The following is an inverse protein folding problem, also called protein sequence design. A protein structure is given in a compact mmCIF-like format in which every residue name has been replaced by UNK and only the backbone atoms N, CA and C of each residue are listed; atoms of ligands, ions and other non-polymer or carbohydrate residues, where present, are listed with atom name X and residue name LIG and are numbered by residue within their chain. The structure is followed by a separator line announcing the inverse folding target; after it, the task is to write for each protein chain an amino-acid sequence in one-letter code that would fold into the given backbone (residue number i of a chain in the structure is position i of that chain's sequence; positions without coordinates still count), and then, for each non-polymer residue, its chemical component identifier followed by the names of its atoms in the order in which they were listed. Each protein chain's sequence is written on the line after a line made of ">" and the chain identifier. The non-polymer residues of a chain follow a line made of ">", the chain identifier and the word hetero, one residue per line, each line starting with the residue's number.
data_IF_468621544784
#
_entry.id   IF_468621544784
#
_cell.length_a   1.000
_cell.length_b   1.000
_cell.length_c   1.000
_cell.angle_alpha   90.00
_cell.angle_beta   90.00
_cell.angle_gamma   90.00
#
_symmetry.space_group_name_H-M   'P 1'
#
loop_
_entity.id
_entity.type
_entity.pdbx_description
1 polymer ?
#
# COMPACT_ATOMS: atom_id res chain seq x y z
N UNK A 1 -3.31 -19.27 7.88
CA UNK A 1 -4.83 -18.32 7.38
C UNK A 1 -4.78 -17.12 8.44
N UNK A 2 -5.29 -17.41 9.73
CA UNK A 2 -6.19 -16.49 10.10
C UNK A 2 -5.24 -15.54 11.63
N UNK A 3 -4.22 -16.56 11.77
CA UNK A 3 -3.26 -16.16 13.08
C UNK A 3 -2.36 -14.91 12.53
N UNK A 4 -2.73 -14.18 13.83
CA UNK A 4 -2.20 -12.69 13.77
C UNK A 4 -3.30 -11.22 13.45
N UNK A 5 -4.50 -11.92 12.31
CA UNK A 5 -5.12 -11.43 11.62
C UNK A 5 -6.28 -11.45 12.32
N UNK A 6 -6.86 -9.60 12.35
CA UNK A 6 -8.57 -8.86 12.71
C UNK A 6 -9.78 -9.82 12.58
N UNK A 7 -10.19 -10.43 13.09
CA UNK A 7 -11.29 -11.22 13.29
C UNK A 7 -12.24 -10.48 13.59
N UNK A 8 -13.31 -9.72 12.37
CA UNK A 8 -14.13 -9.27 13.55
C UNK A 8 -15.38 -9.64 13.51
N UNK A 9 -16.41 -9.39 14.88
CA UNK A 9 -17.44 -9.99 15.19
C UNK A 9 -18.62 -9.10 15.48
N UNK A 10 -19.52 -9.05 14.72
CA UNK A 10 -20.63 -8.26 14.62
C UNK A 10 -21.91 -8.68 15.72
N UNK A 11 -22.15 -8.06 16.50
CA UNK A 11 -23.43 -9.06 17.43
C UNK A 11 -24.54 -8.42 17.08
N UNK A 12 -25.60 -9.40 16.65
CA UNK A 12 -27.12 -8.75 15.94
C UNK A 12 -27.58 -7.95 16.45
N UNK A 13 -27.91 -7.88 17.77
CA UNK A 13 -28.30 -7.63 19.43
C UNK A 13 -29.30 -8.50 19.81
N UNK A 14 -30.10 -9.61 18.97
CA UNK A 14 -30.35 -10.89 19.28
C UNK A 14 -29.30 -12.09 19.82
N UNK A 15 -28.11 -11.58 19.28
CA UNK A 15 -27.06 -12.81 19.58
C UNK A 15 -26.88 -13.61 21.04
N UNK A 16 -27.04 -14.55 21.43
CA UNK A 16 -26.65 -14.95 23.12
C UNK A 16 -25.31 -14.66 23.07
N UNK A 17 -24.90 -14.33 24.36
CA UNK A 17 -23.81 -14.06 25.16
C UNK A 17 -23.00 -15.39 24.92
N UNK A 18 -23.24 -16.56 25.15
CA UNK A 18 -23.02 -18.21 24.80
C UNK A 18 -21.96 -18.25 23.10
N UNK A 19 -23.73 -17.56 22.15
CA UNK A 19 -23.04 -17.68 20.67
C UNK A 19 -21.66 -16.55 20.58
N UNK A 20 -21.91 -15.78 21.15
CA UNK A 20 -20.45 -14.64 20.91
C UNK A 20 -19.11 -14.69 21.37
N UNK A 21 -19.65 -15.88 23.35
CA UNK A 21 -18.23 -16.22 23.42
C UNK A 21 -18.10 -17.59 22.51
N UNK A 22 -18.54 -18.30 21.79
CA UNK A 22 -18.13 -19.55 21.00
C UNK A 22 -17.43 -19.01 19.66
N UNK A 23 -17.88 -18.04 19.03
CA UNK A 23 -16.74 -17.32 18.28
C UNK A 23 -15.84 -16.77 18.19
N UNK A 24 -15.90 -15.91 18.94
CA UNK A 24 -14.58 -15.68 19.55
C UNK A 24 -13.89 -16.13 19.80
N UNK A 25 -13.83 -17.44 20.84
CA UNK A 25 -12.76 -18.70 21.33
C UNK A 25 -12.39 -18.71 20.14
N UNK A 26 -13.19 -19.36 18.95
CA UNK A 26 -12.92 -19.91 17.61
C UNK A 26 -11.58 -19.19 17.05
N UNK A 27 -11.98 -17.69 16.80
CA UNK A 27 -11.08 -17.06 16.28
C UNK A 27 -10.15 -17.13 16.92
N UNK A 28 -9.81 -17.31 18.68
CA UNK A 28 -8.54 -17.28 19.05
C UNK A 28 -7.89 -18.33 19.11
N UNK A 29 -8.62 -19.59 18.70
CA UNK A 29 -8.12 -20.88 18.81
C UNK A 29 -7.34 -20.95 17.17
N UNK A 30 -8.02 -20.23 16.60
CA UNK A 30 -7.08 -19.87 15.02
C UNK A 30 -5.98 -19.37 14.94
N UNK A 31 -5.84 -18.61 16.06
CA UNK A 31 -4.64 -17.73 16.16
C UNK A 31 -5.02 -16.12 15.72
N UNK A 32 -6.08 -15.91 15.37
CA UNK A 32 -6.58 -14.30 15.10
C UNK A 32 -7.04 -13.48 16.20
N UNK A 33 -7.03 -12.01 15.91
CA UNK A 33 -7.38 -11.11 16.86
C UNK A 33 -8.83 -10.97 16.57
N UNK A 34 -9.62 -11.57 18.06
CA UNK A 34 -11.15 -10.71 17.53
C UNK A 34 -11.48 -9.44 18.36
N UNK A 35 -12.19 -8.80 17.23
CA UNK A 35 -12.74 -7.41 17.24
C UNK A 35 -14.22 -7.18 17.52
N UNK A 36 -14.40 -6.33 18.02
CA UNK A 36 -15.75 -6.49 18.77
C UNK A 36 -16.41 -5.18 17.70
N UNK A 37 -17.44 -4.65 17.07
CA UNK A 37 -17.92 -3.32 16.69
C UNK A 37 -19.40 -3.59 16.14
N UNK A 38 -19.85 -2.86 15.83
CA UNK A 38 -21.16 -2.47 15.17
C UNK A 38 -21.53 -2.72 13.71
N UNK A 39 -22.14 -3.20 12.91
CA UNK A 39 -22.23 -3.88 11.57
C UNK A 39 -21.77 -2.27 10.68
N UNK A 40 -22.48 -0.92 11.01
CA UNK A 40 -22.30 0.35 10.63
C UNK A 40 -20.96 0.48 10.63
N UNK A 41 -20.25 0.29 11.80
CA UNK A 41 -18.62 0.81 12.01
C UNK A 41 -17.90 0.07 10.74
N UNK A 42 -18.42 -1.43 11.25
CA UNK A 42 -17.52 -2.52 10.14
C UNK A 42 -17.55 -1.97 8.60
N UNK A 43 -18.96 -1.92 8.95
CA UNK A 43 -19.26 -1.41 6.76
C UNK A 43 -18.75 -0.08 6.70
N UNK A 44 -18.65 0.83 7.17
CA UNK A 44 -17.76 2.24 7.32
C UNK A 44 -16.03 1.80 6.98
N UNK A 45 -15.54 1.36 8.07
CA UNK A 45 -14.35 1.02 8.26
C UNK A 45 -13.66 0.13 6.82
N UNK A 46 -14.30 -0.81 6.23
CA UNK A 46 -14.07 -1.66 5.16
C UNK A 46 -14.19 -1.05 3.66
N UNK A 47 -15.80 0.11 3.54
CA UNK A 47 -15.69 0.98 2.57
C UNK A 47 -14.07 1.79 2.25
N UNK A 48 -13.69 2.23 3.54
CA UNK A 48 -12.20 2.82 3.13
C UNK A 48 -11.00 2.13 3.55
N UNK A 49 -10.64 1.01 3.89
CA UNK A 49 -9.97 0.50 4.00
C UNK A 49 -9.55 -1.30 2.84
N UNK A 50 -10.59 -1.24 2.46
CA UNK A 50 -11.12 -2.23 1.33
C UNK A 50 -11.42 -2.49 0.20
N UNK A 51 -12.88 -1.65 0.50
CA UNK A 51 -13.81 -1.51 -0.91
C UNK A 51 -13.49 -0.47 -1.85
N UNK A 52 -13.40 0.85 -1.52
CA UNK A 52 -12.76 1.70 -2.13
C UNK A 52 -11.55 1.68 -2.97
N UNK A 53 -10.48 1.04 -2.44
CA UNK A 53 -9.17 0.82 -3.07
C UNK A 53 -9.43 -0.46 -3.69
N UNK A 54 -9.70 -1.14 -3.48
CA UNK A 54 -10.27 -1.95 -4.97
C UNK A 54 -11.03 -1.50 -6.09
N UNK A 55 -12.15 -0.52 -5.93
CA UNK A 55 -13.00 0.05 -7.01
C UNK A 55 -11.77 1.43 -8.07
N UNK A 56 -10.91 1.50 -6.91
CA UNK A 56 -9.88 3.18 -7.66
C UNK A 56 -8.85 2.02 -8.36
N UNK A 57 -8.24 0.55 -7.76
CA UNK A 57 -7.44 -0.30 -7.96
C UNK A 57 -8.18 -0.51 -9.65
N UNK A 58 -9.23 -0.95 -9.62
CA UNK A 58 -10.02 -1.40 -10.62
C UNK A 58 -10.08 -0.10 -11.96
N UNK A 59 -10.06 0.83 -11.67
CA UNK A 59 -10.34 2.12 -12.40
C UNK A 59 -9.20 2.67 -13.16
N UNK A 60 -7.98 2.47 -12.25
CA UNK A 60 -6.50 2.50 -12.94
C UNK A 60 -6.34 2.04 -13.69
N UNK A 61 -6.27 0.56 -13.28
CA UNK A 61 -6.16 -0.84 -14.01
C UNK A 61 -7.13 -0.54 -15.84
N UNK A 62 -8.59 -0.30 -15.46
CA UNK A 62 -9.02 0.14 -16.59
C UNK A 62 -8.57 0.85 -18.02
N UNK A 63 -7.53 1.73 -17.64
CA UNK A 63 -6.90 3.03 -18.81
C UNK A 63 -5.96 2.04 -19.32
N UNK A 64 -5.19 1.17 -18.69
CA UNK A 64 -4.05 0.52 -19.34
C UNK A 64 -4.87 -0.02 -20.54
N UNK A 65 -5.98 -0.70 -20.60
CA UNK A 65 -6.53 -1.41 -21.82
C UNK A 65 -6.58 -1.14 -22.92
N UNK A 66 -6.38 0.02 -23.51
CA UNK A 66 -6.79 1.45 -24.09
C UNK A 66 -4.76 1.79 -24.48
N UNK A 67 -3.86 1.13 -23.86
CA UNK A 67 -3.05 1.71 -24.01
C UNK A 67 -1.88 0.97 -24.96
N UNK A 68 -0.96 1.35 -25.59
CA UNK A 68 0.20 0.93 -26.26
C UNK A 68 1.26 0.06 -25.94
N UNK A 69 1.47 -1.19 -26.29
CA UNK A 69 2.80 -2.38 -25.73
C UNK A 69 3.51 -1.45 -25.23
N UNK A 70 4.45 -0.48 -25.84
CA UNK A 70 5.32 0.73 -25.78
C UNK A 70 5.22 1.70 -24.14
N UNK A 71 3.97 1.75 -24.21
CA UNK A 71 3.68 2.37 -22.75
C UNK A 71 3.77 1.73 -21.59
N UNK A 72 2.95 -0.13 -21.96
CA UNK A 72 3.01 -0.60 -21.20
C UNK A 72 4.44 -0.99 -21.00
N UNK A 73 4.84 -1.51 -21.68
CA UNK A 73 6.46 -1.58 -21.46
C UNK A 73 7.43 -0.58 -20.22
N UNK A 74 6.99 0.49 -19.73
CA UNK A 74 7.51 1.54 -19.26
C UNK A 74 6.79 1.24 -17.71
N UNK A 75 5.50 0.17 -17.50
CA UNK A 75 5.41 -0.41 -16.11
C UNK A 75 6.13 -0.72 -14.90
N UNK A 76 6.57 0.56 -14.30
CA UNK A 76 7.25 -0.05 -12.86
C UNK A 76 6.33 -0.78 -11.94
N UNK A 77 7.08 -0.69 -10.91
CA UNK A 77 6.61 -1.75 -9.19
C UNK A 77 5.06 -0.60 -8.90
N UNK A 78 5.33 0.50 -9.02
CA UNK A 78 4.34 1.08 -8.21
C UNK A 78 2.94 1.08 -8.56
N UNK A 79 2.90 1.03 -10.51
CA UNK A 79 1.13 0.63 -11.11
C UNK A 79 1.32 -0.72 -10.62
N UNK A 80 2.34 -1.33 -10.56
CA UNK A 80 1.87 -3.01 -10.35
C UNK A 80 1.05 -3.31 -8.89
N UNK A 81 1.47 -2.03 -7.63
CA UNK A 81 1.24 -2.36 -6.78
C UNK A 81 0.09 -1.94 -7.10
N UNK A 82 -0.47 -0.90 -6.99
CA UNK A 82 -1.56 -0.23 -7.69
C UNK A 82 -3.09 -1.19 -8.01
N UNK A 83 -2.26 -1.70 -8.92
CA UNK A 83 -3.05 -2.51 -9.39
C UNK A 83 -3.35 -4.22 -9.13
N UNK A 84 -2.10 -4.16 -8.38
CA UNK A 84 -2.28 -5.47 -8.00
C UNK A 84 -3.82 -5.99 -7.63
N UNK A 85 -4.58 -5.80 -6.68
CA UNK A 85 -5.87 -6.22 -6.29
C UNK A 85 -7.34 -5.87 -7.77
N UNK A 86 -6.52 -5.14 -8.67
CA UNK A 86 -7.88 -5.90 -9.79
C UNK A 86 -7.95 -6.40 -10.47
N UNK A 87 -7.04 -7.57 -10.33
CA UNK A 87 -7.01 -8.66 -11.32
C UNK A 87 -8.70 -9.44 -9.80
N UNK A 88 -9.15 -9.30 -9.32
CA UNK A 88 -10.32 -10.17 -8.56
C UNK A 88 -11.49 -10.37 -8.60
N UNK A 89 -12.25 -11.36 -8.57
CA UNK A 89 -13.33 -11.60 -9.14
C UNK A 89 -14.00 -11.00 -9.11
N UNK A 90 -14.79 -10.35 -10.41
CA UNK A 90 -15.78 -9.54 -10.42
C UNK A 90 -17.29 -10.03 -9.96
N UNK A 91 -17.60 -11.16 -10.07
CA UNK A 91 -18.49 -11.53 -9.20
C UNK A 91 -18.37 -11.27 -8.01
N UNK A 92 -17.71 -11.85 -7.32
CA UNK A 92 -17.57 -11.45 -5.81
C UNK A 92 -17.65 -10.24 -5.15
N UNK A 93 -16.86 -9.48 -6.07
CA UNK A 93 -17.04 -7.70 -5.87
C UNK A 93 -18.16 -7.26 -6.01
N UNK A 94 -19.17 -7.36 -7.28
CA UNK A 94 -20.36 -6.82 -7.42
C UNK A 94 -21.08 -7.00 -6.31
N UNK A 95 -21.43 -8.18 -5.67
CA UNK A 95 -22.19 -8.67 -4.26
C UNK A 95 -21.51 -7.67 -3.03
N UNK A 96 -20.25 -7.78 -3.08
CA UNK A 96 -19.62 -7.22 -1.52
C UNK A 96 -20.11 -5.31 -2.44
N UNK A 97 -19.54 -4.77 -2.76
CA UNK A 97 -19.85 -3.71 -3.02
C UNK A 97 -21.77 -3.28 -3.12
N UNK A 98 -22.82 -4.12 -3.75
CA UNK A 98 -23.61 -3.98 -3.46
C UNK A 98 -24.52 -4.26 -2.23
N UNK A 99 -23.48 -5.02 -1.12
CA UNK A 99 -24.21 -4.98 0.27
C UNK A 99 -23.45 -3.98 0.71
N UNK A 100 -22.86 -3.32 0.44
CA UNK A 100 -22.18 -2.29 1.48
C UNK A 100 -22.64 -1.00 0.28
N UNK A 101 -23.00 -0.50 -0.49
CA UNK A 101 -23.02 0.67 -1.01
C UNK A 101 -23.24 2.21 -0.78
N UNK A 102 -23.77 1.84 0.24
CA UNK A 102 -23.94 3.39 0.68
C UNK A 102 -22.76 4.13 1.18
N UNK A 103 -22.17 3.11 2.18
CA UNK A 103 -20.53 3.62 3.13
C UNK A 103 -19.29 3.59 1.67
N UNK A 104 -19.53 2.47 0.72
CA UNK A 104 -18.61 3.27 -0.47
C UNK A 104 -19.13 4.07 -1.54
N UNK A 105 -20.22 4.47 -1.64
CA UNK A 105 -20.43 5.78 -2.21
C UNK A 105 -19.76 6.93 -1.57
N UNK A 106 -20.31 7.05 0.12
CA UNK A 106 -19.82 8.29 0.32
C UNK A 106 -18.39 8.41 0.30
N UNK A 107 -17.41 7.28 0.70
CA UNK A 107 -16.18 7.31 0.41
C UNK A 107 -15.38 7.97 -1.18
N UNK A 108 -16.19 7.55 -2.04
CA UNK A 108 -16.02 7.82 -3.43
C UNK A 108 -16.47 8.91 -3.98
N UNK A 109 -17.85 9.85 -3.25
CA UNK A 109 -17.90 11.23 -3.56
C UNK A 109 -16.55 12.27 -2.97
N UNK A 110 -16.33 11.65 -1.77
CA UNK A 110 -15.19 12.83 -1.18
C UNK A 110 -13.73 12.57 -2.28
N UNK A 111 -13.43 11.21 -3.06
CA UNK A 111 -12.55 10.96 -3.76
C UNK A 111 -12.54 11.49 -4.70
N UNK A 112 -14.03 11.83 -5.75
CA UNK A 112 -13.81 12.32 -6.71
C UNK A 112 -13.73 13.69 -6.24
N UNK A 113 -14.74 14.42 -5.74
CA UNK A 113 -14.00 15.49 -5.24
C UNK A 113 -12.50 16.50 -5.25
N UNK A 114 -11.80 15.57 -4.69
CA UNK A 114 -10.27 15.52 -4.81
C UNK A 114 -9.31 15.07 -5.93
N UNK A 115 -10.32 14.29 -6.71
CA UNK A 115 -9.65 13.99 -8.33
C UNK A 115 -10.06 15.47 -9.03
N UNK A 116 -11.21 16.36 -8.74
CA UNK A 116 -11.77 16.87 -9.84
C UNK A 116 -11.18 18.10 -9.57
N UNK A 117 -10.53 18.59 -8.39
CA UNK A 117 -9.53 19.63 -7.73
C UNK A 117 -8.19 19.15 -8.53
N UNK A 118 -7.45 18.11 -8.15
CA UNK A 118 -6.59 17.90 -8.47
C UNK A 118 -6.38 18.21 -10.76
N UNK A 119 -7.36 17.60 -11.58
CA UNK A 119 -7.91 17.98 -12.47
C UNK A 119 -7.47 19.43 -13.12
N UNK A 120 -8.38 19.77 -12.17
CA UNK A 120 -8.66 21.82 -12.17
C UNK A 120 -7.25 21.92 -12.46
N UNK A 121 -6.59 21.96 -11.23
CA UNK A 121 -5.33 22.30 -10.88
C UNK A 121 -4.39 22.08 -12.13
N UNK A 122 -4.47 20.96 -12.74
CA UNK A 122 -3.60 20.69 -14.03
C UNK A 122 -3.90 21.22 -15.35
N UNK A 123 -5.50 21.43 -15.22
CA UNK A 123 -5.41 22.13 -16.48
C UNK A 123 -5.15 23.86 -16.27
N UNK A 124 -5.07 24.59 -15.57
CA UNK A 124 -4.17 25.64 -14.93
C UNK A 124 -2.61 25.49 -15.26
N UNK A 125 -2.01 24.14 -14.88
CA UNK A 125 -0.53 24.30 -14.81
C UNK A 125 -0.26 23.79 -16.74
N UNK A 126 -1.32 23.14 -17.45
CA UNK A 126 -1.21 23.01 -18.71
C UNK A 126 -1.01 23.96 -19.65
N UNK A 127 -1.71 25.16 -19.28
CA UNK A 127 -1.82 26.91 -20.20
C UNK A 127 -0.81 27.40 -20.13
N UNK A 128 0.36 26.92 -18.43
CA UNK A 128 1.52 27.84 -18.48
C UNK A 128 2.43 27.81 -18.97
N UNK A 129 3.60 28.56 -19.23
CA UNK A 129 4.64 28.37 -20.65
C UNK A 129 5.95 27.60 -19.73
N UNK A 130 5.74 27.62 -18.32
CA UNK A 130 6.68 26.58 -17.54
C UNK A 130 6.17 26.81 -16.22
N UNK A 131 6.56 25.52 -15.82
CA UNK A 131 6.60 25.68 -14.29
C UNK A 131 6.37 26.80 -12.89
N UNK A 132 7.39 27.78 -13.76
CA UNK A 132 6.99 29.35 -13.16
C UNK A 132 6.25 29.86 -13.21
N UNK A 133 5.57 29.44 -14.36
CA UNK A 133 4.24 30.93 -14.50
C UNK A 133 3.20 29.78 -14.33
N UNK A 134 3.02 28.91 -13.71
CA UNK A 134 1.95 28.11 -12.71
C UNK A 134 1.39 29.13 -12.13
N UNK A 135 0.22 28.99 -11.97
CA UNK A 135 0.00 30.20 -10.96
C UNK A 135 -0.52 29.11 -9.77
N UNK A 136 0.22 30.02 -8.50
CA UNK A 136 0.26 29.23 -7.14
C UNK A 136 -0.69 28.62 -6.61
N UNK A 137 -1.66 28.78 -6.64
CA UNK A 137 -2.81 28.12 -6.23
C UNK A 137 -3.26 26.55 -6.82
N UNK A 138 -2.82 26.74 -7.79
CA UNK A 138 -2.59 25.42 -8.67
C UNK A 138 -1.91 24.01 -8.13
N UNK A 139 -0.23 24.91 -7.79
CA UNK A 139 0.57 24.24 -7.67
C UNK A 139 0.93 23.48 -5.66
N UNK A 140 -0.37 24.48 -5.25
CA UNK A 140 -0.24 24.43 -3.87
C UNK A 140 -1.70 23.08 -3.62
N UNK A 141 -2.52 22.63 -4.73
CA UNK A 141 -3.49 22.22 -4.88
C UNK A 141 -3.35 20.59 -4.97
N UNK A 142 -2.18 20.51 -5.73
CA UNK A 142 -1.64 19.36 -6.23
C UNK A 142 -0.62 18.63 -4.63
N UNK A 143 0.31 20.05 -4.51
CA UNK A 143 1.18 19.44 -3.43
C UNK A 143 0.56 18.88 -1.89
N UNK A 144 -0.73 19.81 -1.47
CA UNK A 144 -1.36 19.57 -0.64
C UNK A 144 -2.17 18.37 -0.91
N UNK A 145 -2.97 17.74 -2.00
CA UNK A 145 -3.05 16.64 -2.37
C UNK A 145 -2.05 15.36 -2.37
N UNK A 146 -1.03 15.66 -2.44
CA UNK A 146 0.09 14.99 -2.69
C UNK A 146 0.44 14.46 -0.94
N UNK A 147 0.27 15.82 0.35
CA UNK A 147 0.70 15.73 1.58
C UNK A 147 -0.33 15.06 2.47
N UNK A 148 -1.68 15.22 1.94
CA UNK A 148 -2.78 14.62 2.62
C UNK A 148 -2.48 13.11 2.27
N UNK A 149 -2.17 12.32 1.24
CA UNK A 149 -1.79 11.25 1.04
C UNK A 149 -0.80 10.64 1.50
N UNK A 150 0.50 11.31 1.55
CA UNK A 150 1.45 11.31 2.72
C UNK A 150 0.95 10.70 4.17
N UNK A 151 0.46 11.66 4.61
CA UNK A 151 -0.23 11.68 6.00
C UNK A 151 -1.37 10.42 6.27
N UNK A 152 -2.29 10.07 5.08
CA UNK A 152 -2.95 8.86 5.37
C UNK A 152 -2.24 7.51 5.43
N UNK A 153 -1.35 7.61 4.74
CA UNK A 153 -0.05 6.02 4.61
C UNK A 153 0.25 6.28 6.17
N UNK A 154 1.28 7.25 6.65
CA UNK A 154 1.38 7.64 8.29
C UNK A 154 0.39 7.38 9.15
N UNK A 155 -0.61 6.88 8.83
CA UNK A 155 -1.52 6.49 9.91
C UNK A 155 -1.97 4.55 9.96
N UNK A 156 -1.28 4.42 8.88
CA UNK A 156 -1.41 2.66 8.69
C UNK A 156 -0.49 2.03 9.75
N UNK A 157 -0.62 1.15 10.59
CA UNK A 157 -0.17 0.46 11.78
C UNK A 157 1.11 0.37 11.14
N UNK A 158 2.42 -0.24 11.66
CA UNK A 158 3.27 -0.96 11.47
C UNK A 158 3.28 -2.60 11.55
N UNK A 159 4.37 -3.38 11.11
CA UNK A 159 4.04 -4.68 11.28
C UNK A 159 3.74 -5.09 12.70
N UNK A 160 3.57 -4.91 13.77
CA UNK A 160 3.46 -4.99 15.21
C UNK A 160 2.23 -4.25 15.66
N UNK A 161 1.77 -3.40 15.13
CA UNK A 161 0.37 -2.91 15.47
C UNK A 161 1.14 -1.27 15.93
N UNK A 162 2.32 -1.30 16.42
CA UNK A 162 2.58 0.18 16.99
C UNK A 162 2.42 0.99 15.98
N UNK A 163 3.05 2.48 16.25
CA UNK A 163 2.87 3.86 15.59
C UNK A 163 3.73 3.33 14.74
N UNK A 164 3.09 4.09 13.42
CA UNK A 164 3.79 4.29 11.84
C UNK A 164 5.46 4.77 11.60
N UNK A 165 6.28 3.79 11.54
CA UNK A 165 7.65 4.07 12.12
C UNK A 165 8.18 4.42 9.98
N UNK A 166 8.23 5.72 10.77
CA UNK A 166 9.16 6.39 9.18
C UNK A 166 10.69 5.47 9.06
N UNK A 167 10.50 4.55 7.94
CA UNK A 167 11.77 3.73 7.53
C UNK A 167 12.06 4.33 6.58
N UNK A 168 13.69 4.42 7.38
CA UNK A 168 15.12 4.58 6.07
C UNK A 168 15.25 3.55 5.37
N UNK A 169 15.14 3.80 3.77
CA UNK A 169 15.47 2.50 2.79
C UNK A 169 16.66 2.59 2.39
N UNK A 170 17.06 1.44 2.43
CA UNK A 170 18.73 1.30 1.68
C UNK A 170 18.31 0.35 0.53
N UNK A 171 19.05 0.85 -0.57
CA UNK A 171 18.32 0.14 -2.17
C UNK A 171 19.54 -0.93 -2.76
N UNK A 172 19.81 -1.89 -2.34
CA UNK A 172 20.80 -2.66 -3.21
C UNK A 172 20.34 -3.72 -4.32
N UNK A 173 21.46 -3.37 -5.42
CA UNK A 173 20.90 -4.39 -6.36
C UNK A 173 21.83 -5.55 -6.04
N UNK A 174 20.70 -6.39 -6.43
CA UNK A 174 21.25 -8.48 -6.02
C UNK A 174 21.35 -8.67 -7.61
N UNK A 175 22.16 -9.35 -8.00
CA UNK A 175 22.28 -10.35 -9.13
C UNK A 175 20.88 -11.40 -8.90
N UNK A 176 20.70 -10.61 -10.18
CA UNK A 176 19.39 -12.48 -10.83
C UNK A 176 20.27 -13.83 -10.96
N UNK A 177 20.59 -14.55 -9.57
CA UNK A 177 21.29 -15.86 -9.67
C UNK A 177 20.92 -16.38 -8.45
N UNK A 178 20.60 -17.59 -8.39
CA UNK A 178 20.13 -18.37 -7.09
C UNK A 178 21.46 -18.35 -5.72
N UNK A 179 20.09 -17.49 -4.88
CA UNK A 179 20.89 -17.37 -3.67
C UNK A 179 21.51 -16.16 -3.75
N UNK A 180 21.56 -15.23 -3.98
CA UNK A 180 21.84 -13.75 -3.71
C UNK A 180 20.84 -13.07 -3.06
N UNK A 181 19.22 -13.29 -2.94
CA UNK A 181 18.93 -12.75 -2.05
C UNK A 181 18.92 -13.23 -0.80
N UNK A 182 18.88 -14.39 -0.55
CA UNK A 182 19.27 -15.10 0.94
C UNK A 182 20.78 -14.59 1.11
N UNK A 183 22.21 -14.37 0.68
CA UNK A 183 22.98 -13.71 1.00
C UNK A 183 22.86 -12.38 1.58
N UNK A 184 21.72 -11.56 0.50
CA UNK A 184 21.92 -10.43 1.04
C UNK A 184 20.99 -10.36 2.70
N UNK A 185 19.88 -10.73 2.86
CA UNK A 185 19.46 -11.14 3.94
C UNK A 185 20.70 -11.77 5.16
N UNK A 186 21.01 -13.07 4.61
CA UNK A 186 22.10 -13.41 5.84
C UNK A 186 23.18 -12.07 6.28
N UNK A 187 23.40 -11.09 4.97
CA UNK A 187 24.60 -9.99 5.19
C UNK A 187 24.04 -8.99 6.56
N UNK A 188 22.93 -8.41 6.11
CA UNK A 188 22.02 -7.40 6.42
C UNK A 188 21.81 -8.56 8.33
N UNK A 189 21.52 -9.28 8.21
CA UNK A 189 21.66 -10.07 10.37
C UNK A 189 22.90 -10.00 10.40
N UNK A 190 24.68 -10.10 9.80
CA UNK A 190 25.59 -9.87 9.74
C UNK A 190 25.54 -9.06 10.67
N UNK A 191 25.10 -7.63 9.82
CA UNK A 191 25.59 -6.33 10.38
C UNK A 191 24.83 -5.88 11.49
N UNK A 192 23.75 -6.75 11.75
CA UNK A 192 23.08 -6.73 13.54
C UNK A 192 21.87 -5.84 13.31
N UNK A 193 21.20 -5.75 12.06
CA UNK A 193 20.21 -4.80 11.30
C UNK A 193 18.84 -5.54 11.22
N UNK A 194 18.23 -5.27 12.14
CA UNK A 194 16.57 -5.79 11.78
C UNK A 194 16.26 -5.18 10.20
N UNK A 195 15.86 -6.45 9.80
CA UNK A 195 14.77 -5.78 8.04
C UNK A 195 13.47 -5.31 8.76
N UNK A 196 13.04 -4.33 8.59
CA UNK A 196 11.73 -4.25 8.50
C UNK A 196 10.53 -4.61 7.67
N UNK A 197 11.14 -4.10 6.74
CA UNK A 197 10.44 -4.02 4.79
C UNK A 197 11.31 -4.64 4.18
N UNK A 198 11.02 -5.41 3.13
CA UNK A 198 12.01 -5.52 2.00
C UNK A 198 10.85 -5.58 0.98
N UNK A 199 11.26 -4.79 -0.29
CA UNK A 199 10.35 -4.72 -1.72
C UNK A 199 11.61 -4.96 -3.03
N UNK A 200 11.26 -6.19 -3.64
CA UNK A 200 12.20 -6.34 -4.88
C UNK A 200 11.68 -6.19 -6.06
N UNK A 201 12.39 -5.21 -6.62
CA UNK A 201 11.84 -4.61 -8.15
C UNK A 201 13.00 -5.45 -9.20
N UNK A 202 12.49 -5.41 -10.33
CA UNK A 202 13.18 -6.21 -11.45
C UNK A 202 13.19 -4.86 -12.26
N UNK A 203 14.82 -4.75 -12.78
CA UNK A 203 14.69 -3.61 -14.09
C UNK A 203 14.07 -4.74 -15.38
N UNK A 204 13.82 -3.93 -16.12
CA UNK A 204 13.36 -4.38 -17.52
C UNK A 204 14.32 -4.49 -18.32
N UNK A 205 15.02 -5.04 -18.93
CA UNK A 205 16.14 -6.11 -20.04
C UNK A 205 17.52 -5.95 -18.92
N UNK A 206 17.29 -6.13 -17.63
CA UNK A 206 18.35 -5.98 -16.79
C UNK A 206 18.85 -6.92 -15.99
N UNK A 207 19.48 -8.39 -15.73
CA UNK A 207 19.69 -9.60 -14.92
C UNK A 207 19.92 -9.14 -13.32
N UNK A 208 19.24 -7.97 -12.89
CA UNK A 208 19.66 -7.48 -11.63
C UNK A 208 18.46 -6.62 -10.93
N UNK A 209 17.97 -7.67 -9.84
CA UNK A 209 17.07 -7.53 -9.30
C UNK A 209 17.47 -6.42 -7.77
N UNK A 210 16.58 -4.95 -7.86
CA UNK A 210 16.52 -4.56 -7.34
C UNK A 210 15.80 -4.05 -5.61
N UNK A 211 16.60 -4.29 -4.32
CA UNK A 211 16.18 -4.79 -3.64
C UNK A 211 16.37 -3.24 -2.49
N UNK A 212 14.41 -2.97 -2.04
CA UNK A 212 14.81 -2.15 -0.99
C UNK A 212 14.74 -2.08 0.14
N UNK A 213 15.50 -2.44 1.18
CA UNK A 213 15.30 -2.90 2.31
C UNK A 213 15.30 -1.47 3.72
N UNK A 214 14.24 -1.79 4.08
CA UNK A 214 13.34 -0.86 5.19
C UNK A 214 13.89 -1.04 6.56
N UNK A 215 14.51 -0.03 6.90
CA UNK A 215 15.16 -0.34 8.42
C UNK A 215 14.67 0.65 9.30
N UNK A 216 14.85 0.49 10.56
CA UNK A 216 14.42 1.81 11.61
C UNK A 216 15.63 2.92 11.28
N UNK A 217 14.99 4.46 11.53
CA UNK A 217 16.07 5.52 11.75
C UNK A 217 17.25 5.23 12.21
N UNK A 218 18.39 5.90 11.83
CA UNK A 218 19.89 6.32 12.00
C UNK A 218 20.51 5.08 12.13
N UNK A 219 19.50 3.67 11.03
CA UNK A 219 20.17 2.13 10.88
C UNK A 219 20.92 2.47 9.17
N UNK A 220 20.48 3.07 8.72
CA UNK A 220 20.97 3.25 6.68
C UNK A 220 22.55 3.55 6.90
N UNK A 221 22.98 4.14 6.97
CA UNK A 221 24.43 4.56 7.10
C UNK A 221 25.34 3.21 7.28
N UNK A 222 24.66 2.54 8.45
CA UNK A 222 25.61 1.85 8.90
C UNK A 222 25.54 0.52 7.95
N UNK A 223 24.56 0.54 7.75
CA UNK A 223 23.88 -0.96 7.16
C UNK A 223 24.29 -0.64 5.54
N UNK A 224 24.58 0.47 4.66
CA UNK A 224 24.92 0.68 3.29
C UNK A 224 26.85 0.71 3.80
N UNK A 225 27.62 1.03 4.88
CA UNK A 225 28.99 0.59 4.75
C UNK A 225 28.85 -0.71 4.75
N UNK A 226 28.22 -1.92 5.82
CA UNK A 226 28.15 -2.71 5.99
C UNK A 226 28.21 -3.79 4.76
N UNK A 227 27.22 -3.13 3.45
CA UNK A 227 26.82 -4.08 2.28
C UNK A 227 27.93 -3.53 1.36
N UNK A 228 28.00 -2.71 1.32
CA UNK A 228 29.51 -2.29 0.42
C UNK A 228 30.59 -2.71 0.69
N UNK A 229 31.22 -2.71 2.26
CA UNK A 229 32.15 -3.58 3.03
C UNK A 229 32.14 -5.03 2.06
N UNK A 230 30.60 -6.00 1.63
CA UNK A 230 30.51 -7.27 1.35
C UNK A 230 30.41 -7.44 0.14
N UNK A 231 30.71 -6.23 -0.99
CA UNK A 231 31.00 -6.04 -2.16
C UNK A 231 28.93 -6.06 -2.94
N UNK A 232 28.75 -5.69 -1.79
CA UNK A 232 27.28 -5.23 -2.62
C UNK A 232 27.24 -3.59 -3.54
N UNK A 233 26.36 -3.45 -4.96
CA UNK A 233 26.07 -2.49 -5.24
C UNK A 233 25.05 -1.67 -4.74
N UNK A 234 25.24 -0.47 -3.96
CA UNK A 234 24.06 -0.06 -3.65
C UNK A 234 23.55 1.38 -4.20
N UNK A 235 22.36 1.97 -4.63
CA UNK A 235 21.05 2.61 -5.33
C UNK A 235 21.16 3.83 -4.00
N UNK A 236 22.32 4.96 -3.89
CA UNK A 236 22.21 6.59 -3.76
C UNK A 236 21.19 7.31 -4.15
#
# INVERSE_FOLDING_TARGET
>A
LFVGRPWVVVSSGSSSTQALLAVRALAVDLGAQPVSMSAADHDAAVAVVSHVPQVVASLVAARLRDASDDALGLAGQGLRDVTRIASSDPALWTSILAANAGAVRDVLVGLRGDLDGVIAALGLAQAATGPETVEGGALSTIAQTIARGNTGVARIPGKHGGAPRVYEVVTVLVPDSPGELARLLADVGHAGVNLEDLQLEHAAGRPVGMANVSVVPGRSEHLEAELAARGWSLVS
#
